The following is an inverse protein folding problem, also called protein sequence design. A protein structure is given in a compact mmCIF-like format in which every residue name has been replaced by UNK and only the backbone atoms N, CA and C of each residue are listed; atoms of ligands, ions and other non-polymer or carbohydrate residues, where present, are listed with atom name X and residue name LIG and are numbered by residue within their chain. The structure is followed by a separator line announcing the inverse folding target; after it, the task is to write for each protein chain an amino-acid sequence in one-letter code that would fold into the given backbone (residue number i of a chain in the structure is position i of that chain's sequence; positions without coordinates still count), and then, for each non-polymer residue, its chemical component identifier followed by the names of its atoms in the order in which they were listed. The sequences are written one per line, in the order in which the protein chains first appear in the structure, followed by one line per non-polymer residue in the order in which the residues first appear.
data_IF_116135704334
#
_entry.id   IF_116135704334
#
_cell.length_a   1.000
_cell.length_b   1.000
_cell.length_c   1.000
_cell.angle_alpha   90.00
_cell.angle_beta   90.00
_cell.angle_gamma   90.00
#
_symmetry.space_group_name_H-M   'P 1'
#
loop_
_entity.id
_entity.type
_entity.pdbx_description
1 polymer ?
#
# COMPACT_ATOMS: atom_id res chain seq x y z
N UNK A 1 9.65 1.88 13.60
CA UNK A 1 8.46 2.37 13.95
C UNK A 1 7.40 1.05 14.35
N UNK A 2 6.38 1.35 14.72
CA UNK A 2 5.24 0.55 15.57
C UNK A 2 4.67 0.06 14.60
N UNK A 3 3.51 0.42 13.48
CA UNK A 3 3.03 0.91 12.76
C UNK A 3 3.00 -0.47 11.43
N UNK A 4 4.57 -0.22 10.90
CA UNK A 4 5.21 -1.04 10.07
C UNK A 4 5.10 -2.41 9.88
N UNK A 5 4.82 -2.79 8.88
CA UNK A 5 5.18 -4.36 8.46
C UNK A 5 6.51 -5.18 8.59
N UNK A 6 6.88 -5.65 9.19
CA UNK A 6 8.01 -6.48 9.90
C UNK A 6 8.75 -7.04 8.09
N UNK A 7 10.09 -6.84 8.34
CA UNK A 7 10.87 -7.19 7.15
C UNK A 7 10.57 -8.42 6.83
N UNK A 8 10.47 -9.71 5.55
CA UNK A 8 9.87 -10.68 5.24
C UNK A 8 8.21 -10.70 4.77
N UNK A 9 7.52 -9.86 5.36
CA UNK A 9 5.75 -10.02 5.69
C UNK A 9 5.51 -10.07 4.06
N UNK A 10 4.94 -11.18 3.48
CA UNK A 10 4.39 -11.07 2.23
C UNK A 10 3.22 -10.20 1.73
N UNK A 11 2.80 -9.75 0.71
CA UNK A 11 1.96 -8.67 0.40
C UNK A 11 1.36 -8.97 -1.07
N UNK A 12 0.12 -9.58 -0.64
CA UNK A 12 -0.18 -10.23 -2.22
C UNK A 12 0.24 -11.59 -2.95
N UNK A 13 0.53 -11.88 -1.28
CA UNK A 13 1.58 -13.39 -2.45
C UNK A 13 2.67 -13.40 -3.04
N UNK A 14 3.25 -12.18 -3.44
CA UNK A 14 4.44 -12.16 -4.61
C UNK A 14 5.33 -10.79 -3.97
N UNK A 15 4.89 -10.02 -3.00
CA UNK A 15 5.38 -9.29 -2.49
C UNK A 15 6.22 -9.18 -0.99
N UNK A 16 7.67 -9.67 -1.02
CA UNK A 16 7.89 -9.54 0.47
C UNK A 16 8.55 -8.68 0.76
N UNK A 17 7.98 -8.09 1.82
CA UNK A 17 9.08 -6.44 2.26
C UNK A 17 10.60 -6.41 3.01
N UNK A 18 10.78 -5.61 2.46
CA UNK A 18 12.59 -5.74 2.16
C UNK A 18 12.88 -4.50 3.27
N UNK A 19 12.01 -3.52 3.26
CA UNK A 19 11.88 -2.42 4.62
C UNK A 19 10.97 -1.40 4.39
N UNK A 20 10.85 -0.35 5.37
CA UNK A 20 9.95 0.31 5.21
C UNK A 20 10.75 2.06 4.33
N UNK A 21 10.49 2.66 3.77
CA UNK A 21 10.84 3.57 2.75
C UNK A 21 10.58 4.85 3.03
N UNK A 22 9.35 5.39 3.49
CA UNK A 22 8.75 6.14 4.31
C UNK A 22 7.42 6.05 5.09
N UNK A 23 7.44 7.36 5.61
CA UNK A 23 5.88 7.44 6.11
C UNK A 23 4.80 8.92 6.02
N UNK A 24 3.44 8.63 5.33
CA UNK A 24 2.89 9.87 5.25
C UNK A 24 1.52 10.00 6.13
N UNK A 25 0.95 10.49 6.02
CA UNK A 25 -0.45 11.27 6.88
C UNK A 25 -1.10 9.75 6.29
N UNK A 26 -1.05 8.92 5.11
CA UNK A 26 -1.99 8.23 4.76
C UNK A 26 -1.37 6.92 4.73
N UNK A 27 -0.36 6.93 4.35
CA UNK A 27 0.34 5.25 4.44
C UNK A 27 1.64 5.00 4.98
N UNK A 28 2.04 3.95 4.64
CA UNK A 28 3.79 3.49 4.21
C UNK A 28 3.93 2.70 3.17
N UNK A 29 4.93 3.52 3.06
CA UNK A 29 5.84 3.03 1.53
C UNK A 29 6.70 2.01 2.18
N UNK A 30 6.87 0.69 1.65
CA UNK A 30 7.95 -0.25 1.90
C UNK A 30 8.89 -0.82 0.51
N UNK A 31 10.12 -1.14 0.40
CA UNK A 31 10.93 -1.36 -0.49
C UNK A 31 10.22 -3.31 -0.41
N UNK A 32 9.72 -3.33 -1.82
CA UNK A 32 9.89 -5.21 -1.78
C UNK A 32 10.21 -5.15 -3.02
N UNK A 33 10.49 -6.87 -2.90
CA UNK A 33 10.91 -7.87 -4.18
C UNK A 33 9.35 -8.52 -4.50
N UNK A 34 9.88 -8.67 -5.80
CA UNK A 34 8.42 -9.82 -6.62
C UNK A 34 9.33 -10.34 -6.34
N UNK A 35 8.74 -11.95 -5.37
CA UNK A 35 9.19 -12.90 -5.23
C UNK A 35 9.44 -14.09 -6.57
N UNK A 36 8.71 -13.50 -7.63
CA UNK A 36 8.43 -14.42 -8.70
C UNK A 36 9.13 -14.45 -9.83
N UNK A 37 9.56 -13.04 -10.01
CA UNK A 37 10.07 -12.05 -10.44
C UNK A 37 11.88 -11.74 -10.70
N UNK A 38 12.03 -11.77 -9.38
CA UNK A 38 13.11 -11.39 -8.50
C UNK A 38 13.21 -9.34 -8.94
N UNK A 39 12.31 -8.48 -9.00
CA UNK A 39 12.31 -7.39 -9.33
C UNK A 39 12.20 -6.55 -8.00
N UNK A 40 13.02 -5.86 -7.79
CA UNK A 40 12.72 -4.25 -6.37
C UNK A 40 11.04 -3.75 -6.87
N UNK A 41 10.61 -3.38 -5.95
CA UNK A 41 9.55 -2.32 -6.23
C UNK A 41 8.99 -1.66 -5.15
N UNK A 42 8.49 -0.79 -5.33
CA UNK A 42 7.74 -0.33 -3.84
C UNK A 42 6.20 -0.53 -3.65
N UNK A 43 5.54 -0.51 -2.30
CA UNK A 43 4.21 -0.97 -2.25
C UNK A 43 3.84 0.10 -0.99
N UNK A 44 2.31 0.91 -1.73
CA UNK A 44 2.27 1.55 -0.78
C UNK A 44 0.91 0.85 0.13
N UNK A 45 1.00 0.93 1.48
CA UNK A 45 0.00 0.88 2.51
C UNK A 45 -1.12 1.83 2.94
N UNK A 46 -2.39 1.33 2.34
CA UNK A 46 -3.21 2.12 2.97
C UNK A 46 -3.19 1.99 4.60
N UNK A 47 -2.52 3.20 5.15
CA UNK A 47 -2.85 3.47 6.77
C UNK A 47 -3.02 4.99 7.36
N UNK A 48 -3.95 5.07 6.98
CA UNK A 48 -4.01 7.17 7.49
C UNK A 48 -3.68 6.77 9.45
N UNK A 49 -3.11 8.36 9.59
CA UNK A 49 -2.05 8.15 10.72
C UNK A 49 -3.27 8.86 11.93
N UNK A 50 -3.24 8.07 12.86
CA UNK A 50 -4.48 8.44 14.02
C UNK A 50 -5.65 7.88 13.87
N UNK A 51 -6.06 7.67 12.61
CA UNK A 51 -7.10 6.60 12.12
C UNK A 51 -7.20 5.45 12.17
N UNK A 52 -6.53 4.49 12.05
CA UNK A 52 -6.08 2.92 12.16
C UNK A 52 -4.96 2.45 13.36
N UNK A 53 -5.26 1.46 13.13
CA UNK A 53 -4.46 0.97 14.33
C UNK A 53 -4.08 -0.73 13.73
N UNK A 54 -2.87 -1.63 13.70
CA UNK A 54 -2.66 -2.83 13.62
C UNK A 54 -2.91 -3.68 14.71
N UNK A 55 -3.43 -4.91 14.27
CA UNK A 55 -4.14 -6.07 15.27
C UNK A 55 -3.91 -7.04 14.88
N UNK A 56 -3.62 -8.07 16.29
CA UNK A 56 -3.29 -9.50 15.54
C UNK A 56 -2.08 -10.10 15.28
N UNK A 57 -1.59 -11.32 15.27
CA UNK A 57 -0.30 -11.76 14.12
C UNK A 57 -0.56 -11.70 12.79
N UNK A 58 -1.73 -11.16 12.39
CA UNK A 58 -2.25 -11.68 10.91
C UNK A 58 -1.71 -10.07 10.43
N UNK A 59 -1.59 -9.02 11.54
CA UNK A 59 -1.09 -7.56 11.05
C UNK A 59 -2.31 -7.09 10.49
N UNK A 60 -3.70 -7.10 10.74
CA UNK A 60 -4.84 -6.31 9.95
C UNK A 60 -4.65 -5.33 10.94
N UNK A 61 -5.17 -4.28 9.75
CA UNK A 61 -5.35 -2.92 9.99
C UNK A 61 -6.76 -2.62 10.41
N UNK A 62 -7.42 -2.25 11.75
CA UNK A 62 -8.51 -1.21 11.65
C UNK A 62 -9.09 -0.43 12.14
N UNK A 63 -9.66 0.51 11.75
CA UNK A 63 -9.88 1.36 12.20
C UNK A 63 -10.33 1.91 13.58
N UNK A 64 -9.84 3.21 14.03
CA UNK A 64 -10.05 3.55 15.29
C UNK A 64 -11.84 3.88 15.66
N UNK A 65 -12.12 3.81 16.74
CA UNK A 65 -13.19 3.71 17.31
C UNK A 65 -14.30 4.48 16.93
N UNK A 66 -14.16 5.54 15.92
CA UNK A 66 -15.23 6.78 15.62
C UNK A 66 -14.76 7.20 14.70
N UNK A 67 -13.80 6.52 13.50
CA UNK A 67 -13.48 6.85 12.46
C UNK A 67 -13.65 6.37 11.26
N UNK A 68 -14.35 4.99 11.59
CA UNK A 68 -14.78 4.04 10.27
C UNK A 68 -15.39 4.33 9.22
N UNK A 69 -16.09 5.41 9.31
CA UNK A 69 -16.65 5.94 7.76
C UNK A 69 -15.45 6.56 6.96
N UNK A 70 -14.80 7.67 7.60
CA UNK A 70 -13.45 8.18 7.28
C UNK A 70 -12.57 7.02 6.86
N UNK A 71 -12.13 6.06 7.62
CA UNK A 71 -11.20 5.36 7.08
C UNK A 71 -11.84 4.88 4.99
N UNK A 72 -12.80 4.68 5.84
CA UNK A 72 -13.67 3.48 4.73
C UNK A 72 -13.33 4.35 3.08
N UNK A 73 -13.99 5.36 3.99
CA UNK A 73 -14.18 6.62 2.50
C UNK A 73 -12.20 6.16 1.97
N UNK A 74 -11.19 6.89 2.79
CA UNK A 74 -10.42 7.24 2.59
C UNK A 74 -9.72 6.07 1.51
N UNK A 75 -9.80 4.90 1.98
CA UNK A 75 -9.60 3.74 1.24
C UNK A 75 -10.36 3.60 -0.11
N UNK A 76 -11.34 3.83 0.05
CA UNK A 76 -11.97 3.75 -1.75
C UNK A 76 -11.15 5.17 -2.90
N UNK A 77 -10.93 6.42 -1.73
CA UNK A 77 -10.18 7.09 -2.72
C UNK A 77 -8.49 7.07 -2.78
N UNK A 78 -7.80 6.13 -2.10
CA UNK A 78 -6.34 5.68 -2.05
C UNK A 78 -6.88 4.40 -3.26
N UNK A 79 -7.46 3.68 -3.38
CA UNK A 79 -7.91 2.98 -4.33
C UNK A 79 -8.63 3.55 -6.41
N UNK A 80 -9.04 4.56 -5.54
CA UNK A 80 -9.18 5.65 -6.98
C UNK A 80 -8.12 6.03 -7.56
N UNK A 81 -7.33 6.99 -6.55
CA UNK A 81 -6.32 7.15 -7.11
C UNK A 81 -5.12 6.55 -7.85
N UNK A 82 -4.79 5.36 -7.48
CA UNK A 82 -4.32 4.33 -8.17
C UNK A 82 -5.18 4.23 -9.25
N UNK A 83 -5.90 3.95 -9.79
CA UNK A 83 -6.53 3.65 -10.35
C UNK A 83 -6.67 5.13 -11.74
N UNK A 84 -6.76 5.68 -11.41
CA UNK A 84 -6.23 7.19 -12.21
C UNK A 84 -5.03 7.26 -12.51
N UNK A 85 -3.99 7.29 -12.10
CA UNK A 85 -2.45 7.19 -12.07
C UNK A 85 -2.27 5.98 -13.33
N UNK A 86 -2.93 4.86 -13.09
CA UNK A 86 -3.03 3.79 -13.81
C UNK A 86 -3.61 3.71 -15.75
N UNK A 87 -4.60 4.68 -15.17
CA UNK A 87 -5.37 5.42 -16.71
C UNK A 87 -4.28 6.21 -17.36
N UNK A 88 -3.72 7.29 -16.60
CA UNK A 88 -2.97 8.23 -17.01
C UNK A 88 -2.08 7.45 -17.73
N UNK A 89 -0.71 6.74 -16.93
CA UNK A 89 0.22 5.96 -17.24
C UNK A 89 0.11 5.13 -18.84
N UNK A 90 -1.25 4.16 -19.17
CA UNK A 90 -1.74 3.66 -20.38
C UNK A 90 -1.99 4.60 -21.31
N UNK A 91 -2.26 6.11 -21.33
CA UNK A 91 -2.92 6.84 -21.93
C UNK A 91 -1.55 7.44 -22.46
N UNK A 92 -0.76 8.28 -21.22
CA UNK A 92 0.33 8.86 -22.02
C UNK A 92 1.49 8.60 -21.94
N UNK A 93 1.76 7.43 -21.42
CA UNK A 93 2.87 6.63 -21.29
C UNK A 93 4.18 7.74 -20.63
N UNK A 94 4.41 8.26 -20.01
CA UNK A 94 5.13 9.04 -19.81
C UNK A 94 6.40 8.62 -18.79
N UNK A 95 7.41 9.74 -18.82
CA UNK A 95 8.73 8.68 -17.88
C UNK A 95 8.29 9.41 -16.01
N UNK A 96 7.75 10.73 -16.40
CA UNK A 96 7.41 10.73 -14.99
C UNK A 96 5.91 10.92 -14.37
N UNK A 97 5.47 9.76 -14.72
CA UNK A 97 4.63 9.37 -14.09
C UNK A 97 4.96 7.95 -13.17
N UNK A 98 4.18 7.75 -12.40
CA UNK A 98 5.03 6.77 -11.45
C UNK A 98 4.15 5.32 -12.16
N UNK A 99 4.45 4.15 -12.43
CA UNK A 99 4.12 3.07 -13.01
C UNK A 99 3.19 2.38 -11.62
N UNK A 100 1.88 2.05 -11.97
CA UNK A 100 1.34 1.39 -10.67
C UNK A 100 1.05 -0.20 -11.92
N UNK A 101 1.55 -1.27 -10.86
CA UNK A 101 2.04 -2.56 -11.50
C UNK A 101 0.31 -3.28 -10.95
N UNK A 102 -0.12 -2.74 -9.64
CA UNK A 102 -1.02 -3.62 -9.14
C UNK A 102 -1.62 -3.48 -8.04
N UNK A 103 -2.93 -3.53 -8.01
CA UNK A 103 -3.46 -3.37 -6.77
C UNK A 103 -3.88 -4.78 -5.72
N UNK A 104 -3.60 -4.84 -4.34
CA UNK A 104 -3.93 -5.86 -3.71
C UNK A 104 -4.84 -5.02 -2.09
N UNK A 105 -6.02 -5.95 -2.33
CA UNK A 105 -7.00 -5.72 -0.82
C UNK A 105 -6.81 -7.29 0.01
N UNK A 106 -5.84 -6.77 0.88
CA UNK A 106 -5.63 -7.75 2.05
C UNK A 106 -5.14 -7.27 3.96
N UNK A 107 -5.86 -7.55 4.28
CA UNK A 107 -5.44 -7.13 6.08
C UNK A 107 -6.16 -6.22 6.43
N UNK A 108 -7.53 -6.20 6.10
CA UNK A 108 -8.34 -4.91 6.04
C UNK A 108 -7.98 -3.07 5.36
N UNK A 109 -7.00 -3.42 4.71
CA UNK A 109 -6.53 -2.04 4.56
C UNK A 109 -6.43 -2.78 2.06
N UNK A 110 -5.97 -2.11 1.71
CA UNK A 110 -5.17 -1.58 0.34
C UNK A 110 -3.90 -1.58 -0.01
N UNK A 111 -3.22 -1.67 -0.58
CA UNK A 111 -1.95 -2.13 -1.25
C UNK A 111 -2.22 -1.54 -2.92
N UNK A 112 -0.83 -0.52 -2.85
CA UNK A 112 -0.11 0.01 -4.79
C UNK A 112 0.57 -0.62 -4.79
N UNK A 113 1.05 -1.68 -5.55
CA UNK A 113 2.36 -2.46 -6.40
C UNK A 113 2.82 -1.08 -6.85
N UNK A 114 3.75 -0.54 -7.07
CA UNK A 114 4.82 0.65 -8.02
C UNK A 114 6.14 0.37 -8.51
N UNK A 115 6.12 0.91 -9.75
CA UNK A 115 7.39 0.63 -9.97
C UNK A 115 8.51 1.95 -8.66
N UNK A 116 9.56 1.04 -8.46
CA UNK A 116 10.57 1.47 -7.80
C UNK A 116 10.79 2.99 -8.40
#
# INVERSE_FOLDING_TARGET
MKDELPAGTIIGNDYRVIKTLGRGGFGITYKCEDIRLKLILAVKEYFPEGMAKRVGKSLDIVPTDTVEDIFLWGRKKFLLEGTTLAAIQHKYSSEYIVKIIRFVEERGTAYLAMEF
#
